data_IF_864762380908
#
_entry.id   IF_864762380908
#
_cell.length_a   1.000
_cell.length_b   1.000
_cell.length_c   1.000
_cell.angle_alpha   90.00
_cell.angle_beta   90.00
_cell.angle_gamma   90.00
#
_symmetry.space_group_name_H-M   'P 1'
#
loop_
_entity.id
_entity.type
_entity.pdbx_description
1 polymer ?
#
# COMPACT_ATOMS: atom_id res chain seq x y z
N UNK A 1 -24.71 -40.06 43.97
CA UNK A 1 -24.45 -38.60 43.60
C UNK A 1 -22.55 -38.36 43.72
N UNK A 2 -22.10 -37.97 42.65
CA UNK A 2 -20.67 -37.89 41.88
C UNK A 2 -20.29 -36.33 42.33
N UNK A 3 -19.34 -36.61 43.55
CA UNK A 3 -18.91 -34.94 43.98
C UNK A 3 -17.31 -35.92 43.96
N UNK A 4 -16.35 -34.58 43.67
CA UNK A 4 -16.76 -33.33 44.15
C UNK A 4 -17.62 -32.33 42.98
N UNK A 5 -18.26 -31.77 42.66
CA UNK A 5 -18.78 -30.86 42.08
C UNK A 5 -18.33 -29.38 42.11
N UNK A 6 -18.19 -28.83 40.96
CA UNK A 6 -17.61 -27.33 40.64
C UNK A 6 -18.79 -26.23 40.07
N UNK A 7 -19.07 -25.48 40.69
CA UNK A 7 -19.73 -23.90 40.69
C UNK A 7 -18.95 -22.95 40.32
N UNK A 8 -20.02 -22.13 39.87
CA UNK A 8 -19.20 -21.02 39.61
C UNK A 8 -20.23 -20.00 39.48
N UNK A 9 -19.54 -18.49 39.49
CA UNK A 9 -20.32 -17.30 39.69
C UNK A 9 -19.90 -15.80 39.02
N UNK A 10 -20.29 -14.95 38.55
CA UNK A 10 -19.97 -14.17 37.61
C UNK A 10 -20.29 -14.27 36.07
N UNK A 11 -19.76 -14.53 35.23
CA UNK A 11 -20.26 -14.52 33.66
C UNK A 11 -19.39 -15.50 32.65
N UNK A 12 -19.76 -16.47 32.01
CA UNK A 12 -18.99 -17.15 31.24
C UNK A 12 -17.55 -16.80 30.73
N UNK A 13 -17.67 -15.48 30.55
CA UNK A 13 -16.22 -14.90 29.92
C UNK A 13 -15.27 -14.37 31.33
N UNK A 14 -16.11 -14.29 32.60
CA UNK A 14 -15.03 -13.79 34.06
C UNK A 14 -16.05 -14.45 34.74
N UNK A 15 -15.61 -15.86 35.61
CA UNK A 15 -15.90 -16.14 36.48
C UNK A 15 -14.86 -16.69 37.24
N UNK A 16 -15.37 -16.78 38.64
CA UNK A 16 -14.68 -17.77 39.89
C UNK A 16 -15.53 -18.98 39.91
N UNK A 17 -14.73 -19.85 40.80
CA UNK A 17 -15.01 -21.15 40.92
C UNK A 17 -15.24 -22.02 42.30
N UNK A 18 -15.99 -22.69 42.88
CA UNK A 18 -15.52 -23.25 44.20
C UNK A 18 -16.31 -24.75 44.04
N UNK A 19 -15.84 -25.44 45.01
CA UNK A 19 -15.21 -26.80 44.51
C UNK A 19 -16.26 -27.47 46.06
N UNK A 20 -17.90 -28.00 45.64
CA UNK A 20 -18.26 -28.66 46.30
C UNK A 20 -18.07 -29.99 46.86
N UNK A 21 -17.60 -30.38 48.06
CA UNK A 21 -17.20 -31.65 48.42
C UNK A 21 -18.58 -32.80 48.82
N UNK A 22 -19.30 -32.41 48.92
CA UNK A 22 -20.68 -32.97 49.21
C UNK A 22 -22.19 -32.16 48.98
N UNK A 23 -23.41 -33.15 49.09
CA UNK A 23 -24.44 -32.44 48.79
C UNK A 23 -24.81 -31.46 49.85
N UNK A 24 -24.83 -31.36 51.09
CA UNK A 24 -24.56 -30.07 51.44
C UNK A 24 -24.21 -28.88 51.33
N UNK A 25 -23.04 -29.32 50.97
CA UNK A 25 -22.17 -28.11 50.66
C UNK A 25 -22.46 -27.33 49.10
N UNK A 26 -22.93 -28.50 48.52
CA UNK A 26 -23.44 -28.26 46.67
C UNK A 26 -24.45 -26.96 47.40
N UNK A 27 -25.94 -27.65 48.33
CA UNK A 27 -26.78 -26.85 48.45
C UNK A 27 -26.32 -25.67 49.08
N UNK A 28 -25.17 -25.30 50.10
CA UNK A 28 -25.08 -23.87 50.79
C UNK A 28 -24.53 -22.83 49.74
N UNK A 29 -23.82 -23.47 48.54
CA UNK A 29 -22.96 -22.81 47.65
C UNK A 29 -24.62 -22.40 46.60
N UNK A 30 -25.86 -23.11 46.09
CA UNK A 30 -26.62 -22.76 45.59
C UNK A 30 -27.30 -21.78 45.90
N UNK A 31 -27.56 -21.44 47.41
CA UNK A 31 -28.31 -20.63 48.56
C UNK A 31 -27.08 -19.23 47.88
N UNK A 32 -26.18 -19.37 48.01
CA UNK A 32 -25.16 -18.34 48.18
C UNK A 32 -24.57 -17.60 46.79
N UNK A 33 -26.02 -18.86 45.57
CA UNK A 33 -25.88 -17.86 44.20
C UNK A 33 -24.48 -18.78 43.32
N UNK A 34 -24.49 -19.57 44.02
CA UNK A 34 -22.79 -20.08 42.93
C UNK A 34 -23.88 -21.27 41.91
N UNK A 35 -23.56 -21.15 40.58
CA UNK A 35 -24.38 -21.88 39.90
C UNK A 35 -23.73 -22.86 38.55
N UNK A 36 -24.52 -23.79 37.75
CA UNK A 36 -23.21 -24.79 36.94
C UNK A 36 -23.22 -23.89 35.95
N UNK A 37 -21.65 -24.16 35.11
CA UNK A 37 -20.72 -22.98 34.04
C UNK A 37 -21.86 -22.60 32.92
N UNK A 38 -22.72 -23.56 32.77
CA UNK A 38 -23.85 -23.26 31.47
C UNK A 38 -24.97 -22.34 31.46
N UNK A 39 -25.05 -21.99 33.52
CA UNK A 39 -26.32 -21.70 33.68
C UNK A 39 -26.04 -19.99 33.95
N UNK A 40 -24.60 -19.74 33.66
CA UNK A 40 -23.92 -18.57 34.02
C UNK A 40 -24.13 -17.33 32.44
N UNK A 41 -24.47 -16.09 32.80
CA UNK A 41 -24.77 -15.44 32.01
C UNK A 41 -23.80 -15.45 30.73
N UNK A 42 -24.31 -15.53 29.66
CA UNK A 42 -23.40 -15.08 28.37
C UNK A 42 -23.06 -13.89 28.44
N UNK A 43 -21.47 -13.88 27.70
CA UNK A 43 -21.44 -11.89 27.47
C UNK A 43 -21.94 -11.73 26.30
N UNK A 44 -22.99 -10.70 26.06
CA UNK A 44 -23.69 -10.35 24.83
C UNK A 44 -22.27 -9.78 24.25
N UNK A 45 -22.30 -9.83 22.82
CA UNK A 45 -21.51 -10.04 21.99
C UNK A 45 -21.27 -8.62 21.74
N UNK A 46 -22.19 -7.54 21.98
CA UNK A 46 -22.59 -6.46 21.47
C UNK A 46 -21.71 -5.33 22.07
N UNK A 47 -20.60 -5.27 23.03
CA UNK A 47 -20.01 -4.64 24.31
C UNK A 47 -18.70 -4.45 24.09
N UNK A 48 -18.11 -5.51 23.66
CA UNK A 48 -16.71 -5.64 23.29
C UNK A 48 -15.95 -5.04 21.90
N UNK A 49 -18.00 -5.23 20.77
CA UNK A 49 -16.93 -4.68 19.03
C UNK A 49 -17.65 -3.37 18.41
N UNK A 50 -18.33 -2.35 19.83
CA UNK A 50 -18.67 -1.13 19.30
C UNK A 50 -17.71 0.02 19.46
N UNK A 51 -16.86 -0.18 20.19
CA UNK A 51 -15.53 0.82 20.31
C UNK A 51 -14.21 0.43 20.05
N UNK A 52 -14.06 -0.77 19.87
CA UNK A 52 -12.17 -1.23 19.80
C UNK A 52 -12.37 -1.01 17.74
N UNK A 53 -13.86 -1.11 16.97
CA UNK A 53 -13.86 -1.16 15.67
C UNK A 53 -14.02 0.22 15.28
N UNK A 54 -14.68 1.02 15.98
CA UNK A 54 -14.77 2.48 15.48
C UNK A 54 -13.55 3.30 15.28
N UNK A 55 -12.70 2.88 16.49
CA UNK A 55 -11.51 3.55 16.18
C UNK A 55 -10.63 3.29 14.90
N UNK A 56 -10.49 1.69 15.21
CA UNK A 56 -9.32 1.15 14.32
C UNK A 56 -9.72 1.34 13.12
N UNK A 57 -11.19 1.57 12.77
CA UNK A 57 -11.50 1.58 11.05
C UNK A 57 -10.95 3.49 11.33
N UNK A 58 -11.46 4.31 12.00
CA UNK A 58 -11.01 6.19 11.35
C UNK A 58 -9.74 6.04 11.13
N UNK A 59 -8.54 5.26 11.76
CA UNK A 59 -7.15 5.31 11.38
C UNK A 59 -6.69 4.58 10.29
N UNK A 60 -7.54 3.64 9.86
CA UNK A 60 -7.77 2.88 8.32
C UNK A 60 -7.85 4.05 7.46
N UNK A 61 -8.78 4.32 7.72
CA UNK A 61 -9.36 5.70 6.52
C UNK A 61 -8.58 6.86 6.94
N UNK A 62 -8.37 7.24 7.63
CA UNK A 62 -7.03 8.36 7.69
C UNK A 62 -5.81 8.03 6.76
N UNK A 63 -5.02 6.82 7.25
CA UNK A 63 -3.44 6.41 6.42
C UNK A 63 -3.92 6.16 4.72
N UNK A 64 -5.52 5.49 5.04
CA UNK A 64 -5.80 4.93 3.23
C UNK A 64 -5.75 6.82 2.48
N UNK A 65 -6.35 7.93 3.30
CA UNK A 65 -6.43 8.88 2.67
C UNK A 65 -5.17 9.84 2.23
N UNK A 66 -3.89 9.30 3.36
CA UNK A 66 -2.69 9.85 3.38
C UNK A 66 -2.12 9.13 1.98
N UNK A 67 -1.91 7.84 2.17
CA UNK A 67 -1.51 7.32 1.07
C UNK A 67 -2.07 7.04 -0.44
N UNK A 68 -3.42 8.00 -0.64
CA UNK A 68 -3.86 8.25 -2.01
C UNK A 68 -3.47 9.75 -2.43
N UNK A 69 -2.96 10.81 -1.28
CA UNK A 69 -2.21 12.16 -1.31
C UNK A 69 -0.67 11.71 -1.68
N UNK A 70 0.16 10.84 -1.51
CA UNK A 70 1.09 10.66 -1.47
C UNK A 70 1.31 9.70 -3.03
N UNK A 71 0.19 9.16 -3.23
CA UNK A 71 0.45 8.23 -4.83
C UNK A 71 0.34 9.46 -5.90
N UNK A 72 -0.79 10.06 -5.56
CA UNK A 72 -0.59 11.48 -6.29
C UNK A 72 0.59 11.85 -6.45
N UNK A 73 0.45 12.76 -5.22
CA UNK A 73 2.67 13.41 -5.46
C UNK A 73 3.55 12.68 -5.78
N UNK A 74 3.73 11.42 -5.53
CA UNK A 74 4.68 10.84 -6.30
C UNK A 74 4.42 10.80 -7.55
N UNK A 75 3.29 10.22 -8.34
CA UNK A 75 2.48 10.05 -9.55
C UNK A 75 3.02 11.35 -10.80
N UNK A 76 2.68 12.67 -9.82
CA UNK A 76 3.18 13.99 -10.33
C UNK A 76 4.34 14.22 -10.49
N UNK A 77 5.69 13.90 -9.24
CA UNK A 77 6.90 13.61 -9.42
C UNK A 77 7.71 12.91 -10.60
N UNK A 78 6.84 11.86 -10.54
CA UNK A 78 7.44 11.04 -12.06
C UNK A 78 6.95 11.44 -12.86
N UNK A 79 5.73 12.14 -13.40
CA UNK A 79 5.42 12.88 -14.59
C UNK A 79 6.47 14.06 -14.91
N UNK A 80 6.72 14.77 -14.09
CA UNK A 80 7.77 15.93 -14.56
C UNK A 80 8.72 15.43 -14.00
N UNK A 81 9.82 14.27 -13.60
CA UNK A 81 10.99 14.15 -13.49
C UNK A 81 10.66 12.82 -14.71
N UNK A 82 10.37 12.46 -15.23
CA UNK A 82 10.21 12.20 -16.95
C UNK A 82 10.30 13.32 -17.94
N UNK A 83 9.67 13.85 -17.79
CA UNK A 83 9.39 14.57 -18.99
C UNK A 83 10.94 15.74 -18.77
N UNK A 84 11.40 16.09 -17.70
CA UNK A 84 12.95 17.01 -17.61
C UNK A 84 14.01 15.95 -18.12
N UNK A 85 13.72 14.56 -17.50
CA UNK A 85 14.70 13.74 -17.79
C UNK A 85 14.58 13.82 -19.97
N UNK A 86 13.44 13.53 -20.52
CA UNK A 86 13.36 13.39 -21.88
C UNK A 86 13.82 15.01 -22.48
N UNK A 87 13.87 16.14 -21.99
CA UNK A 87 14.23 17.49 -22.40
C UNK A 87 15.88 17.47 -22.17
N UNK A 88 16.66 17.19 -21.11
CA UNK A 88 17.70 17.12 -20.62
C UNK A 88 18.63 16.12 -22.02
N UNK A 89 18.20 14.88 -21.76
CA UNK A 89 18.47 13.96 -23.10
C UNK A 89 18.65 14.76 -24.01
N UNK A 90 17.08 15.24 -24.57
CA UNK A 90 18.04 16.17 -25.94
C UNK A 90 18.67 17.17 -25.94
N UNK A 91 19.16 17.89 -25.11
CA UNK A 91 20.05 18.77 -24.70
C UNK A 91 21.63 18.35 -24.87
N UNK A 92 21.72 17.37 -24.28
CA UNK A 92 23.11 16.65 -23.95
C UNK A 92 23.23 16.13 -26.04
N UNK A 93 22.04 15.20 -26.23
CA UNK A 93 22.30 14.82 -27.57
C UNK A 93 22.25 15.64 -28.96
N UNK A 94 21.71 17.16 -28.56
CA UNK A 94 21.89 18.20 -29.36
C UNK A 94 23.32 18.76 -29.38
N UNK A 95 24.35 19.18 -27.92
CA UNK A 95 25.45 19.32 -28.02
C UNK A 95 26.70 18.26 -28.98
N UNK A 96 26.16 16.98 -28.13
CA UNK A 96 26.94 15.72 -28.71
C UNK A 96 27.01 16.45 -30.38
N UNK A 97 25.72 16.61 -30.87
CA UNK A 97 25.59 16.32 -32.36
C UNK A 97 26.16 17.96 -33.29
N UNK A 98 26.66 18.76 -32.36
CA UNK A 98 26.81 20.19 -32.55
C UNK A 98 28.25 19.97 -32.45
N UNK A 99 28.84 19.40 -31.71
CA UNK A 99 30.39 19.08 -31.48
C UNK A 99 30.64 17.91 -33.21
N UNK A 100 30.06 17.08 -33.29
CA UNK A 100 30.13 16.30 -34.44
C UNK A 100 30.37 16.68 -35.76
N UNK A 101 31.35 16.50 -36.55
CA UNK A 101 31.66 17.14 -37.99
C UNK A 101 29.98 16.44 -39.14
N UNK A 102 30.45 17.38 -40.16
CA UNK A 102 28.72 17.18 -40.64
C UNK A 102 28.69 15.84 -41.70
N UNK A 103 30.17 15.27 -42.29
CA UNK A 103 30.00 14.45 -42.88
C UNK A 103 30.05 12.63 -41.50
N UNK A 104 30.33 13.11 -40.61
CA UNK A 104 30.07 11.86 -39.07
C UNK A 104 28.19 11.88 -39.16
N UNK A 105 27.64 13.03 -39.24
CA UNK A 105 26.52 13.31 -38.94
C UNK A 105 25.25 12.51 -40.44
N UNK A 106 26.16 12.88 -41.42
CA UNK A 106 25.69 12.04 -43.17
C UNK A 106 26.02 10.69 -42.52
N UNK A 107 26.94 10.04 -42.06
CA UNK A 107 27.19 8.52 -42.10
C UNK A 107 25.60 7.92 -40.95
N UNK A 108 26.06 8.70 -39.93
CA UNK A 108 25.22 8.35 -38.99
C UNK A 108 23.09 8.49 -39.41
N UNK A 109 23.18 9.67 -40.69
CA UNK A 109 21.67 9.65 -41.24
C UNK A 109 21.61 8.62 -42.01
N UNK A 110 22.46 7.85 -42.83
CA UNK A 110 22.62 6.73 -43.67
C UNK A 110 22.47 5.74 -42.82
N UNK A 111 22.93 5.30 -42.05
CA UNK A 111 23.06 3.65 -40.91
C UNK A 111 21.51 4.03 -40.68
N UNK A 112 20.47 5.02 -40.66
CA UNK A 112 19.19 5.15 -40.07
C UNK A 112 18.68 4.96 -40.69
N UNK A 113 18.81 5.42 -42.35
CA UNK A 113 18.20 4.98 -43.61
C UNK A 113 16.86 6.56 -43.72
N UNK A 114 17.80 7.52 -42.80
CA UNK A 114 17.32 8.94 -43.04
C UNK A 114 17.78 9.90 -44.39
N UNK A 115 17.08 10.29 -45.13
CA UNK A 115 16.97 10.67 -46.30
C UNK A 115 17.77 12.35 -46.09
N UNK A 116 18.64 12.93 -46.56
CA UNK A 116 19.16 14.60 -46.37
C UNK A 116 19.74 14.87 -47.66
N UNK A 117 18.98 16.34 -47.49
CA UNK A 117 19.69 17.28 -49.18
C UNK A 117 21.48 17.12 -49.13
N UNK A 118 21.67 17.07 -50.67
CA UNK A 118 23.25 16.98 -50.53
C UNK A 118 23.60 18.26 -50.28
N UNK A 119 22.90 19.40 -49.98
CA UNK A 119 23.45 20.53 -49.53
C UNK A 119 22.71 21.57 -48.51
N UNK A 120 22.50 20.37 -47.56
CA UNK A 120 21.93 20.62 -46.03
C UNK A 120 23.16 20.91 -45.28
N UNK A 121 22.75 21.97 -44.65
CA UNK A 121 23.47 22.60 -43.57
C UNK A 121 23.56 21.84 -41.93
N UNK A 122 24.71 21.75 -41.26
CA UNK A 122 25.24 21.14 -40.39
C UNK A 122 23.92 20.73 -39.62
N UNK A 123 23.24 21.90 -39.13
CA UNK A 123 22.04 22.71 -38.12
C UNK A 123 21.32 21.61 -38.66
N UNK A 124 20.70 21.39 -40.20
CA UNK A 124 20.14 21.11 -40.73
C UNK A 124 19.75 19.83 -40.61
N UNK A 125 21.38 18.78 -40.64
CA UNK A 125 21.21 17.79 -40.44
C UNK A 125 21.74 17.28 -39.10
N UNK A 126 21.98 17.88 -37.85
CA UNK A 126 21.65 17.77 -36.45
C UNK A 126 20.23 17.22 -36.07
N UNK A 127 19.13 18.43 -36.84
CA UNK A 127 17.49 18.56 -36.79
C UNK A 127 16.82 17.28 -36.97
N UNK A 128 17.85 16.93 -38.33
CA UNK A 128 17.01 15.10 -39.07
C UNK A 128 17.55 14.35 -37.62
N UNK A 129 18.92 13.87 -37.44
CA UNK A 129 19.24 13.43 -36.63
C UNK A 129 18.30 12.97 -35.40
N UNK A 130 18.00 14.37 -34.54
CA UNK A 130 17.36 14.76 -33.16
C UNK A 130 15.99 13.81 -33.80
N UNK A 131 15.32 14.42 -34.94
CA UNK A 131 14.04 14.38 -35.23
C UNK A 131 13.91 12.54 -35.36
N UNK A 132 14.40 11.92 -35.51
CA UNK A 132 14.68 10.61 -35.84
C UNK A 132 14.81 9.56 -34.69
N UNK A 133 15.80 10.34 -34.10
CA UNK A 133 15.73 9.78 -32.68
C UNK A 133 14.65 9.57 -31.25
N UNK A 134 13.78 10.87 -31.49
CA UNK A 134 12.67 10.95 -30.94
C UNK A 134 11.73 10.51 -31.43
N UNK A 135 11.60 9.74 -32.19
CA UNK A 135 10.17 9.26 -32.77
C UNK A 135 10.66 7.77 -32.48
N UNK A 136 11.55 7.12 -31.75
CA UNK A 136 12.39 6.00 -31.57
C UNK A 136 12.06 5.53 -30.27
N UNK A 137 11.95 6.21 -29.52
CA UNK A 137 11.98 6.73 -27.83
C UNK A 137 11.05 6.18 -27.48
N UNK A 138 9.87 5.68 -27.17
CA UNK A 138 8.86 4.98 -26.83
C UNK A 138 9.13 3.03 -26.81
#
# INVERSE_FOLDING_TARGET
MQYPKMLYKGSQAKYTYEIAQHEAHEDELREQGWIGFYDLPEQSESEKVGEIYSTDLKASDEALAEAKDEIERLNNIIANGMQENIELRKQIRFKELEDTPADDLKVMLDEKGVQYGARDNKATLVNLVLSHEANHQD
#
